data_IF_301216433883
#
_entry.id   IF_301216433883
#
_cell.length_a   1.000
_cell.length_b   1.000
_cell.length_c   1.000
_cell.angle_alpha   90.00
_cell.angle_beta   90.00
_cell.angle_gamma   90.00
#
_symmetry.space_group_name_H-M   'P 1'
#
loop_
_entity.id
_entity.type
_entity.pdbx_description
1 polymer ?
#
# COMPACT_ATOMS: atom_id res chain seq x y z
N UNK A 1 0.42 -7.96 6.45
CA UNK A 1 -0.97 -8.51 6.91
C UNK A 1 -2.30 -8.27 5.29
N UNK A 2 -3.05 -7.16 5.44
CA UNK A 2 -4.25 -6.81 4.70
C UNK A 2 -3.81 -7.23 3.61
N UNK A 3 -3.04 -6.31 2.89
CA UNK A 3 -2.20 -5.72 1.43
C UNK A 3 -1.67 -7.33 1.09
N UNK A 4 -0.42 -7.99 1.53
CA UNK A 4 -0.07 -9.23 1.21
C UNK A 4 -1.15 -10.38 1.06
N UNK A 5 -2.37 -10.56 2.05
CA UNK A 5 -3.83 -11.54 1.61
C UNK A 5 -4.43 -10.76 0.86
N UNK A 6 -4.72 -9.60 0.08
CA UNK A 6 -5.49 -9.05 -0.86
C UNK A 6 -4.33 -9.54 -2.40
N UNK A 7 -3.28 -9.36 -2.08
CA UNK A 7 -2.61 -9.52 -3.29
C UNK A 7 -2.58 -11.12 -3.28
N UNK A 8 -2.65 -11.69 -2.77
CA UNK A 8 -2.42 -13.29 -2.87
C UNK A 8 -4.10 -13.86 -3.45
N UNK A 9 -4.92 -13.15 -2.74
CA UNK A 9 -6.80 -13.28 -3.41
C UNK A 9 -6.75 -13.11 -4.45
N UNK A 10 -6.29 -11.64 -5.29
CA UNK A 10 -6.23 -10.99 -6.47
C UNK A 10 -5.72 -11.88 -7.39
N UNK A 11 -4.61 -12.85 -6.97
CA UNK A 11 -3.51 -13.90 -7.99
C UNK A 11 -4.29 -14.89 -8.23
N UNK A 12 -4.95 -15.35 -6.73
CA UNK A 12 -5.66 -16.62 -6.87
C UNK A 12 -6.84 -16.44 -7.63
N UNK A 13 -7.37 -15.64 -7.60
CA UNK A 13 -8.58 -15.25 -8.51
C UNK A 13 -8.16 -15.17 -9.95
N UNK A 14 -7.64 -14.49 -10.32
CA UNK A 14 -7.17 -14.12 -11.99
C UNK A 14 -6.17 -15.70 -12.36
N UNK A 15 -6.22 -16.06 -12.18
CA UNK A 15 -5.53 -17.28 -12.53
C UNK A 15 -6.56 -18.42 -12.12
N UNK A 16 -7.48 -18.85 -11.43
CA UNK A 16 -8.67 -19.46 -11.35
C UNK A 16 -9.75 -19.33 -12.26
N UNK A 17 -10.09 -17.54 -12.03
CA UNK A 17 -10.85 -17.25 -13.02
C UNK A 17 -11.09 -17.09 -14.46
N UNK A 18 -9.60 -16.78 -14.42
CA UNK A 18 -9.52 -16.31 -16.49
C UNK A 18 -9.31 -17.97 -16.75
N UNK A 19 -9.06 -18.81 -16.33
CA UNK A 19 -9.12 -20.41 -16.81
C UNK A 19 -10.76 -21.13 -16.85
N UNK A 20 -11.05 -20.71 -15.95
CA UNK A 20 -13.02 -20.79 -15.54
C UNK A 20 -13.80 -19.69 -16.89
N UNK A 21 -13.46 -19.04 -17.11
CA UNK A 21 -13.75 -18.02 -18.08
C UNK A 21 -13.57 -18.45 -19.67
N UNK A 22 -12.11 -18.87 -19.81
CA UNK A 22 -11.87 -19.40 -21.17
C UNK A 22 -12.65 -20.61 -21.09
N UNK A 23 -12.67 -21.99 -20.86
CA UNK A 23 -13.33 -22.89 -20.30
C UNK A 23 -14.78 -22.36 -20.97
N UNK A 24 -15.64 -21.86 -20.31
CA UNK A 24 -16.87 -21.39 -20.80
C UNK A 24 -17.10 -20.81 -21.69
N UNK A 25 -16.57 -19.79 -22.25
CA UNK A 25 -16.34 -19.13 -23.61
C UNK A 25 -16.14 -20.13 -24.77
N UNK A 26 -15.24 -21.17 -24.78
CA UNK A 26 -15.10 -21.93 -25.25
C UNK A 26 -16.53 -23.28 -25.39
N UNK A 27 -16.67 -23.50 -24.34
CA UNK A 27 -18.12 -24.16 -24.66
C UNK A 27 -19.55 -23.48 -25.18
N UNK A 28 -19.83 -22.21 -25.08
CA UNK A 28 -20.12 -21.39 -26.02
C UNK A 28 -19.78 -21.45 -27.43
N UNK A 29 -18.40 -21.52 -27.83
CA UNK A 29 -17.92 -20.86 -29.11
C UNK A 29 -18.50 -22.47 -29.98
N UNK A 30 -18.46 -23.23 -29.57
CA UNK A 30 -18.47 -24.85 -29.71
C UNK A 30 -19.66 -25.07 -30.06
N UNK A 31 -20.99 -24.81 -29.05
CA UNK A 31 -22.52 -24.77 -29.74
C UNK A 31 -22.88 -23.72 -30.29
N UNK A 32 -22.41 -22.57 -30.29
CA UNK A 32 -22.66 -21.34 -31.58
C UNK A 32 -22.14 -22.22 -33.10
N UNK A 33 -20.91 -22.50 -33.03
CA UNK A 33 -20.52 -22.89 -34.10
C UNK A 33 -21.08 -24.27 -34.89
N UNK A 34 -21.57 -24.77 -33.85
CA UNK A 34 -22.61 -26.47 -34.41
C UNK A 34 -23.87 -25.86 -34.91
N UNK A 35 -24.16 -24.91 -34.71
CA UNK A 35 -25.76 -24.03 -35.21
C UNK A 35 -26.72 -24.36 -34.28
N UNK A 36 -26.28 -24.81 -32.85
CA UNK A 36 -27.25 -24.50 -31.73
C UNK A 36 -28.56 -24.15 -32.08
N UNK A 37 -29.57 -24.39 -31.75
CA UNK A 37 -30.99 -23.52 -31.59
C UNK A 37 -31.20 -22.51 -30.92
N UNK A 38 -30.21 -22.60 -29.68
CA UNK A 38 -30.34 -21.44 -28.71
C UNK A 38 -29.13 -20.50 -28.95
N UNK A 39 -28.52 -20.58 -30.04
CA UNK A 39 -27.13 -19.90 -29.90
C UNK A 39 -27.08 -18.42 -29.29
N UNK A 40 -28.41 -17.65 -30.16
CA UNK A 40 -28.06 -16.22 -29.80
C UNK A 40 -28.32 -15.91 -28.59
N UNK A 41 -29.02 -16.95 -27.71
CA UNK A 41 -29.37 -16.45 -26.19
C UNK A 41 -27.73 -16.97 -25.54
N UNK A 42 -27.11 -17.89 -25.94
CA UNK A 42 -25.74 -18.43 -25.32
C UNK A 42 -24.67 -17.61 -25.63
N UNK A 43 -24.91 -16.47 -27.12
CA UNK A 43 -24.15 -15.53 -27.71
C UNK A 43 -24.64 -14.51 -26.22
N UNK A 44 -25.20 -14.40 -25.86
CA UNK A 44 -25.87 -13.23 -24.73
C UNK A 44 -25.02 -13.49 -23.47
N UNK A 45 -25.05 -14.63 -23.12
CA UNK A 45 -24.48 -15.60 -22.02
C UNK A 45 -23.28 -15.06 -22.01
N UNK A 46 -22.64 -15.43 -22.92
CA UNK A 46 -21.13 -15.49 -23.24
C UNK A 46 -20.57 -14.15 -23.11
N UNK A 47 -21.14 -13.09 -23.14
CA UNK A 47 -21.20 -11.72 -23.56
C UNK A 47 -21.25 -11.46 -22.18
N UNK A 48 -22.36 -11.72 -21.41
CA UNK A 48 -22.79 -11.17 -20.29
C UNK A 48 -21.43 -11.83 -19.30
N UNK A 49 -21.64 -13.24 -19.02
CA UNK A 49 -19.93 -13.24 -18.77
C UNK A 49 -18.68 -13.16 -18.64
N UNK A 50 -18.37 -12.31 -19.52
CA UNK A 50 -16.86 -11.26 -20.21
C UNK A 50 -16.95 -10.37 -19.19
N UNK A 51 -18.35 -9.65 -19.68
CA UNK A 51 -18.40 -8.31 -19.12
C UNK A 51 -18.50 -8.79 -17.42
N UNK A 52 -18.95 -9.29 -16.66
CA UNK A 52 -18.87 -9.76 -15.74
C UNK A 52 -17.45 -9.91 -15.29
N UNK A 53 -16.69 -10.25 -15.60
CA UNK A 53 -15.16 -10.93 -15.31
C UNK A 53 -14.70 -9.62 -15.55
N UNK A 54 -14.89 -8.95 -16.88
CA UNK A 54 -14.34 -7.41 -16.64
C UNK A 54 -13.87 -6.54 -15.43
N UNK A 55 -15.38 -6.73 -15.25
CA UNK A 55 -15.86 -5.48 -13.97
C UNK A 55 -15.16 -5.73 -12.56
N UNK A 56 -15.47 -7.34 -12.84
CA UNK A 56 -14.14 -7.83 -11.56
C UNK A 56 -13.26 -7.87 -11.09
N UNK A 57 -12.35 -7.77 -12.51
CA UNK A 57 -11.16 -7.16 -12.05
C UNK A 57 -10.07 -5.92 -12.69
N UNK A 58 -11.32 -4.84 -12.73
CA UNK A 58 -11.39 -3.73 -12.77
C UNK A 58 -11.45 -3.20 -10.96
N UNK A 59 -12.66 -3.34 -10.77
CA UNK A 59 -12.89 -3.96 -8.86
C UNK A 59 -11.51 -4.17 -8.24
N UNK A 60 -10.73 -5.27 -8.71
CA UNK A 60 -9.85 -5.84 -7.95
C UNK A 60 -8.53 -4.66 -7.97
N UNK A 61 -8.03 -4.44 -9.05
CA UNK A 61 -7.34 -3.21 -9.53
C UNK A 61 -7.57 -1.80 -8.45
N UNK A 62 -8.73 -1.70 -8.65
CA UNK A 62 -8.94 -0.33 -7.97
C UNK A 62 -9.22 -0.68 -6.50
N UNK A 63 -9.27 -1.80 -5.96
CA UNK A 63 -8.85 -2.28 -4.48
C UNK A 63 -7.61 -2.25 -3.98
N UNK A 64 -6.84 -2.44 -5.31
CA UNK A 64 -5.39 -2.89 -4.75
C UNK A 64 -4.73 -1.12 -4.60
N UNK A 65 -4.84 -0.42 -5.62
CA UNK A 65 -4.37 0.92 -5.35
C UNK A 65 -5.48 1.92 -4.09
N UNK A 66 -6.44 1.47 -3.52
CA UNK A 66 -7.24 1.59 -2.48
C UNK A 66 -6.11 1.45 -1.45
N UNK A 67 -5.87 0.22 -0.62
CA UNK A 67 -5.33 -0.56 -0.39
C UNK A 67 -3.52 0.13 0.18
N UNK A 68 -2.96 0.63 -1.03
CA UNK A 68 -1.64 0.90 -1.24
C UNK A 68 -1.79 2.64 -1.15
N UNK A 69 -2.79 3.29 -1.11
CA UNK A 69 -2.77 4.53 -0.55
C UNK A 69 -2.98 4.69 0.81
N UNK A 70 -4.02 3.84 1.25
CA UNK A 70 -3.83 3.45 2.35
C UNK A 70 -2.81 3.32 3.21
N UNK A 71 -2.02 2.21 3.07
CA UNK A 71 -0.43 2.09 3.17
C UNK A 71 0.57 3.31 3.26
N UNK A 72 0.82 4.19 2.69
CA UNK A 72 1.05 4.51 2.42
C UNK A 72 0.86 6.38 2.95
N UNK A 73 -0.32 6.62 3.55
CA UNK A 73 -1.26 7.35 4.25
C UNK A 73 -0.37 6.62 5.81
N UNK A 74 -0.83 5.43 6.23
CA UNK A 74 -0.51 5.26 7.30
C UNK A 74 1.22 5.15 7.76
N UNK A 75 1.54 4.86 6.35
CA UNK A 75 3.08 5.05 6.99
C UNK A 75 3.91 6.47 7.23
N UNK A 76 3.31 7.51 6.35
CA UNK A 76 3.28 8.92 6.55
C UNK A 76 2.91 9.04 8.03
N UNK A 77 1.87 8.70 8.56
CA UNK A 77 1.18 9.06 9.99
C UNK A 77 2.26 8.49 11.02
N UNK A 78 2.49 6.92 10.92
CA UNK A 78 3.83 6.71 11.62
C UNK A 78 5.10 7.27 11.43
N UNK A 79 6.00 7.45 10.50
CA UNK A 79 6.94 8.30 10.50
C UNK A 79 6.92 10.06 11.02
N UNK A 80 5.79 10.40 10.56
CA UNK A 80 5.20 11.78 11.56
C UNK A 80 5.57 11.60 12.85
N UNK A 81 4.65 10.68 13.60
CA UNK A 81 4.95 10.56 15.04
C UNK A 81 6.52 9.78 15.99
N UNK A 82 7.08 9.09 14.89
CA UNK A 82 8.40 8.59 15.19
C UNK A 82 9.38 9.81 15.25
N UNK A 83 9.46 10.70 13.92
CA UNK A 83 10.12 11.44 13.88
C UNK A 83 9.91 12.88 15.15
N UNK A 84 8.26 13.08 15.72
CA UNK A 84 8.20 13.65 16.80
C UNK A 84 8.30 13.59 18.10
N UNK A 85 8.32 11.78 18.17
CA UNK A 85 9.34 10.99 19.45
C UNK A 85 10.84 11.70 19.83
N UNK A 86 11.19 11.47 18.45
CA UNK A 86 12.31 11.61 18.06
C UNK A 86 12.84 13.35 18.78
N UNK A 87 12.01 13.52 18.52
CA UNK A 87 12.51 15.71 18.67
C UNK A 87 12.15 16.00 19.86
N UNK A 88 11.05 15.10 20.55
CA UNK A 88 10.85 15.16 22.28
C UNK A 88 11.77 14.41 22.77
N UNK A 89 12.26 13.38 22.57
CA UNK A 89 13.63 12.39 23.36
C UNK A 89 14.40 13.78 23.83
N UNK A 90 14.69 14.37 22.13
CA UNK A 90 15.96 14.91 22.03
C UNK A 90 16.10 16.43 22.59
N UNK A 91 14.09 16.83 22.97
CA UNK A 91 14.44 18.14 23.70
C UNK A 91 14.50 17.71 25.28
N UNK A 92 14.00 16.75 25.49
CA UNK A 92 14.34 16.84 27.14
C UNK A 92 15.54 16.07 27.52
N UNK A 93 16.24 15.24 26.85
CA UNK A 93 17.74 15.55 26.85
C UNK A 93 18.89 16.82 26.99
N UNK A 94 17.97 17.53 26.85
CA UNK A 94 18.84 18.86 27.09
C UNK A 94 19.14 19.88 28.84
N UNK A 95 20.46 19.86 28.98
CA UNK A 95 20.49 19.93 30.39
C UNK A 95 20.28 21.82 30.72
N UNK A 96 18.97 21.95 31.55
CA UNK A 96 18.99 22.99 31.79
C UNK A 96 19.74 24.03 32.48
N UNK A 97 21.31 23.52 32.68
CA UNK A 97 22.13 23.89 33.60
C UNK A 97 23.06 24.54 32.62
N UNK A 98 23.30 26.11 33.31
CA UNK A 98 24.53 27.13 32.12
C UNK A 98 25.75 26.72 32.49
N UNK A 99 26.08 26.05 33.36
CA UNK A 99 27.36 25.92 34.19
C UNK A 99 27.92 27.02 35.32
N UNK A 100 29.14 26.95 35.65
CA UNK A 100 29.19 27.58 37.07
C UNK A 100 30.95 28.17 36.80
N UNK A 101 31.61 27.59 35.33
CA UNK A 101 32.93 28.10 35.04
C UNK A 101 32.83 28.16 33.72
N UNK A 102 34.22 28.56 33.49
CA UNK A 102 34.43 28.27 31.46
C UNK A 102 34.23 26.96 31.08
N UNK A 103 34.81 26.22 32.11
CA UNK A 103 35.46 24.99 31.86
C UNK A 103 33.87 24.05 31.44
N UNK A 104 33.07 24.24 32.46
CA UNK A 104 31.74 23.68 32.58
C UNK A 104 30.82 24.34 31.09
N UNK A 105 30.72 25.40 31.30
CA UNK A 105 30.33 26.26 29.72
C UNK A 105 30.52 25.79 28.74
N UNK A 106 31.89 25.37 28.63
CA UNK A 106 32.50 24.85 27.30
C UNK A 106 32.36 23.37 26.80
N UNK A 107 31.87 22.72 28.23
CA UNK A 107 31.45 20.99 27.92
C UNK A 107 30.01 21.51 27.34
N UNK A 108 29.35 22.42 28.26
CA UNK A 108 27.60 22.17 27.90
C UNK A 108 28.03 22.73 26.41
N UNK A 109 28.66 23.32 26.11
CA UNK A 109 28.43 24.71 24.62
C UNK A 109 28.77 23.46 23.47
N UNK A 110 29.61 22.66 23.75
CA UNK A 110 30.12 21.17 22.45
C UNK A 110 28.71 20.27 22.58
N UNK A 111 28.26 19.84 23.93
CA UNK A 111 27.05 19.10 24.27
C UNK A 111 26.14 19.49 22.87
N UNK A 112 25.56 21.04 23.13
CA UNK A 112 24.75 21.30 22.35
C UNK A 112 25.08 21.81 21.13
N UNK A 113 26.44 22.06 20.61
CA UNK A 113 26.46 21.68 19.16
C UNK A 113 25.96 19.96 18.56
N UNK A 114 26.67 19.56 19.12
CA UNK A 114 26.31 18.17 18.88
C UNK A 114 24.87 17.67 18.75
N UNK A 115 23.93 18.18 19.70
CA UNK A 115 22.56 18.01 19.38
C UNK A 115 21.82 18.74 18.44
N UNK A 116 22.17 20.30 18.03
CA UNK A 116 22.00 20.53 16.84
C UNK A 116 22.38 20.02 15.68
N UNK A 117 23.48 19.44 15.40
CA UNK A 117 23.65 18.46 14.66
C UNK A 117 22.92 16.95 14.13
N UNK A 118 22.63 16.59 15.94
CA UNK A 118 21.71 15.26 15.56
C UNK A 118 20.36 15.76 15.00
N UNK A 119 19.99 16.95 15.35
CA UNK A 119 18.12 17.28 15.19
C UNK A 119 18.62 17.71 13.36
N UNK A 120 19.38 18.58 12.92
CA UNK A 120 19.37 18.72 11.57
C UNK A 120 19.56 17.25 10.74
N UNK A 121 20.31 16.73 11.21
CA UNK A 121 20.07 15.05 10.79
C UNK A 121 18.84 14.25 10.80
N UNK A 122 18.17 14.28 11.51
CA UNK A 122 16.45 14.33 11.46
C UNK A 122 15.68 14.98 10.79
N UNK A 123 15.93 15.97 10.26
CA UNK A 123 14.74 16.88 9.15
C UNK A 123 15.71 16.75 7.97
N UNK A 124 16.44 15.82 7.49
CA UNK A 124 17.13 15.56 5.97
C UNK A 124 16.64 14.20 5.34
N UNK A 125 15.68 13.29 6.86
CA UNK A 125 14.72 11.60 6.49
C UNK A 125 13.92 11.97 5.97
#
# INVERSE_FOLDING_TARGET
MLQERFQQFARDTENIGSERVARANDGCDALIATGHTDAPTIALWKDSLNEAWENLLELIDTRAQMLESSRLLHKFFHDCRDCLARILEKTHAMPEDLGRDSSSVGALSRKHQNFLKDIDAIGEQ
#
